data_IF_167435613641
#
_entry.id   IF_167435613641
#
_cell.length_a   1.000
_cell.length_b   1.000
_cell.length_c   1.000
_cell.angle_alpha   90.00
_cell.angle_beta   90.00
_cell.angle_gamma   90.00
#
_symmetry.space_group_name_H-M   'P 1'
#
loop_
_entity.id
_entity.type
_entity.pdbx_description
1 polymer ?
#
# COMPACT_ATOMS: atom_id res chain seq x y z
N UNK A 1 25.46 3.29 -5.37
CA UNK A 1 24.70 2.00 -4.18
C UNK A 1 24.07 1.89 -5.15
N UNK A 2 22.78 2.46 -5.36
CA UNK A 2 21.41 2.07 -5.61
C UNK A 2 21.75 1.26 -7.66
N UNK A 3 22.61 2.35 -7.85
CA UNK A 3 22.92 1.24 -8.94
C UNK A 3 24.03 -0.10 -9.39
N UNK A 4 24.37 -0.11 -7.94
CA UNK A 4 25.24 -1.28 -7.86
C UNK A 4 23.93 -2.77 -7.20
N UNK A 5 23.05 -2.19 -6.96
CA UNK A 5 22.11 -3.34 -6.66
C UNK A 5 21.24 -3.30 -7.71
N UNK A 6 20.80 -2.70 -8.59
CA UNK A 6 19.92 -3.01 -10.06
C UNK A 6 20.65 -3.04 -10.84
N UNK A 7 22.07 -3.79 -10.79
CA UNK A 7 23.32 -4.58 -11.66
C UNK A 7 23.41 -6.19 -11.36
N UNK A 8 22.65 -6.22 -9.91
CA UNK A 8 23.00 -7.64 -9.36
C UNK A 8 21.78 -8.42 -9.26
N UNK A 9 20.20 -7.63 -9.72
CA UNK A 9 18.62 -8.75 -9.63
C UNK A 9 18.92 -9.00 -8.31
N UNK A 10 19.20 -8.16 -7.42
CA UNK A 10 18.76 -8.35 -5.97
C UNK A 10 17.55 -7.94 -5.59
N UNK A 11 16.80 -8.25 -6.23
CA UNK A 11 15.23 -7.76 -6.02
C UNK A 11 14.44 -8.16 -4.79
N UNK A 12 14.73 -9.50 -4.75
CA UNK A 12 14.01 -10.33 -3.52
C UNK A 12 14.65 -9.48 -2.15
N UNK A 13 16.13 -8.62 -1.56
CA UNK A 13 16.30 -7.57 -0.58
C UNK A 13 15.44 -6.46 -0.99
N UNK A 14 15.18 -6.19 -1.81
CA UNK A 14 14.35 -5.00 -1.58
C UNK A 14 12.66 -5.41 -1.34
N UNK A 15 12.25 -5.99 -2.18
CA UNK A 15 10.83 -6.50 -2.06
C UNK A 15 10.97 -7.52 -0.12
N UNK A 16 11.91 -7.69 0.25
CA UNK A 16 11.68 -8.05 1.54
C UNK A 16 11.69 -7.13 2.58
N UNK A 17 12.28 -5.91 2.21
CA UNK A 17 12.85 -4.74 2.89
C UNK A 17 11.34 -4.44 3.07
N UNK A 18 10.58 -4.02 1.75
CA UNK A 18 9.11 -3.13 1.88
C UNK A 18 7.74 -4.73 2.80
N UNK A 19 8.31 -5.71 2.19
CA UNK A 19 7.75 -6.69 3.73
C UNK A 19 7.73 -5.81 5.12
N UNK A 20 8.60 -5.73 5.72
CA UNK A 20 9.44 -5.10 7.18
C UNK A 20 8.49 -3.81 7.30
N UNK A 21 8.95 -3.07 6.01
CA UNK A 21 8.03 -1.40 6.28
C UNK A 21 6.73 -2.01 6.79
N UNK A 22 6.15 -2.76 6.12
CA UNK A 22 5.00 -2.87 5.81
C UNK A 22 3.92 -3.18 7.38
N UNK A 23 4.80 -4.15 7.68
CA UNK A 23 4.61 -5.10 8.89
C UNK A 23 4.52 -3.65 10.17
N UNK A 24 5.68 -3.32 10.13
CA UNK A 24 6.31 -2.23 10.78
C UNK A 24 4.63 -0.79 10.80
N UNK A 25 4.61 -0.30 9.52
CA UNK A 25 3.80 0.37 9.44
C UNK A 25 1.48 -0.02 10.06
N UNK A 26 1.96 -1.31 10.38
CA UNK A 26 0.77 -2.03 11.27
C UNK A 26 0.78 -1.05 12.35
N UNK A 27 2.03 -0.89 12.74
CA UNK A 27 1.44 -0.11 14.54
C UNK A 27 0.93 1.38 14.33
N UNK A 28 0.85 1.96 13.09
CA UNK A 28 -0.18 3.13 12.70
C UNK A 28 -1.53 3.12 13.17
N UNK A 29 -2.01 2.35 12.92
CA UNK A 29 -3.66 2.10 13.22
C UNK A 29 -3.50 1.20 14.73
N UNK A 30 -2.39 0.62 15.11
CA UNK A 30 -2.76 0.25 16.61
C UNK A 30 -2.83 1.35 17.39
N UNK A 31 -1.56 2.73 17.34
CA UNK A 31 -1.39 3.36 18.12
C UNK A 31 -3.02 4.67 18.03
N UNK A 32 -3.11 4.85 16.67
CA UNK A 32 -4.67 5.61 16.93
C UNK A 32 -5.59 5.02 17.34
N UNK A 33 -5.80 3.91 17.39
CA UNK A 33 -6.94 3.28 18.16
C UNK A 33 -6.93 3.17 19.66
N UNK A 34 -5.58 3.24 19.83
CA UNK A 34 -5.25 3.19 21.58
C UNK A 34 -5.57 4.87 21.77
N UNK A 35 -5.28 5.83 21.11
CA UNK A 35 -5.68 7.53 21.18
C UNK A 35 -6.99 8.08 21.22
N UNK A 36 -7.04 7.28 19.96
CA UNK A 36 -9.32 8.38 19.31
C UNK A 36 -9.97 7.37 19.93
N UNK A 37 -10.88 8.01 20.16
CA UNK A 37 -12.83 7.41 20.96
C UNK A 37 -13.53 7.65 19.63
N UNK A 38 -14.53 6.94 19.92
CA UNK A 38 -15.58 6.52 18.80
C UNK A 38 -15.99 5.60 18.25
N UNK A 39 -17.37 5.38 17.70
CA UNK A 39 -17.80 4.46 16.67
C UNK A 39 -16.96 3.72 15.81
N UNK A 40 -16.31 4.91 15.04
CA UNK A 40 -15.41 4.59 13.87
C UNK A 40 -13.97 4.03 14.47
N UNK A 41 -13.58 3.94 15.31
CA UNK A 41 -12.71 3.41 15.69
C UNK A 41 -12.28 2.14 15.31
N UNK A 42 -12.60 1.13 15.65
CA UNK A 42 -12.51 -0.18 15.23
C UNK A 42 -12.69 -0.34 14.00
N UNK A 43 -13.27 0.30 13.01
CA UNK A 43 -13.34 0.24 11.33
C UNK A 43 -12.13 0.62 10.91
N UNK A 44 -11.61 1.83 11.65
CA UNK A 44 -10.50 2.62 10.84
C UNK A 44 -9.55 1.98 11.33
N UNK A 45 -9.50 0.96 12.25
CA UNK A 45 -8.15 0.02 13.45
C UNK A 45 -8.37 -1.49 11.83
N UNK A 46 -9.61 -2.04 11.64
CA UNK A 46 -9.55 -3.29 10.56
C UNK A 46 -9.22 -2.52 9.70
N UNK A 47 -9.78 -1.74 8.77
CA UNK A 47 -9.55 -1.33 7.30
C UNK A 47 -7.71 -1.32 7.35
N UNK A 48 -7.72 -0.27 7.95
CA UNK A 48 -5.72 -0.16 8.47
C UNK A 48 -5.34 -1.49 8.28
N UNK A 49 -5.47 -2.15 9.31
CA UNK A 49 -5.02 -3.62 8.83
C UNK A 49 -4.57 -4.27 8.08
N UNK A 50 -6.10 -4.13 7.54
CA UNK A 50 -6.22 -5.18 6.22
C UNK A 50 -5.22 -4.85 4.81
N UNK A 51 -5.35 -3.37 5.13
CA UNK A 51 -4.61 -2.97 3.87
C UNK A 51 -2.89 -3.13 4.25
N UNK A 52 -2.88 -3.13 5.00
CA UNK A 52 -0.86 -3.32 5.54
C UNK A 52 -1.11 -4.88 5.46
N UNK A 53 -1.74 -6.21 5.85
CA UNK A 53 -1.40 -6.84 5.95
C UNK A 53 -1.34 -7.55 4.18
N UNK A 54 -2.77 -6.84 3.03
CA UNK A 54 -2.64 -6.78 1.74
C UNK A 54 -1.50 -6.79 0.85
N UNK A 55 -0.97 -5.41 1.41
CA UNK A 55 0.41 -4.59 0.94
C UNK A 55 1.94 -6.07 1.46
N UNK A 56 1.77 -6.42 2.47
CA UNK A 56 2.62 -7.09 2.85
C UNK A 56 2.49 -8.66 2.25
N UNK A 57 1.17 -9.32 1.96
CA UNK A 57 1.14 -10.64 1.71
C UNK A 57 1.69 -9.93 -0.39
N UNK A 58 1.61 -9.54 -0.56
CA UNK A 58 1.99 -8.42 -2.32
C UNK A 58 3.19 -8.66 -2.30
N UNK A 59 4.29 -7.96 -1.48
CA UNK A 59 5.53 -8.10 -1.34
C UNK A 59 6.10 -9.12 -0.82
N UNK A 60 5.24 -9.95 -0.52
CA UNK A 60 6.18 -11.69 0.18
C UNK A 60 6.11 -12.31 -1.12
N UNK A 61 4.82 -12.12 -2.25
CA UNK A 61 4.82 -13.23 -3.15
C UNK A 61 5.47 -12.45 -4.10
N UNK A 62 5.78 -11.45 -4.65
CA UNK A 62 7.30 -10.61 -5.08
C UNK A 62 8.37 -10.84 -4.71
N UNK A 63 8.76 -11.32 -3.49
CA UNK A 63 9.92 -12.43 -2.64
C UNK A 63 10.16 -13.81 -3.12
N UNK A 64 9.01 -13.97 -3.21
CA UNK A 64 9.22 -15.62 -3.69
C UNK A 64 9.12 -15.70 -5.02
N UNK A 65 8.82 -15.04 -5.90
CA UNK A 65 8.92 -15.03 -7.29
C UNK A 65 10.60 -14.46 -7.78
N UNK A 66 11.14 -13.65 -6.86
CA UNK A 66 12.30 -13.24 -7.59
C UNK A 66 13.61 -14.38 -6.72
N UNK A 67 13.42 -15.41 -5.77
CA UNK A 67 13.93 -15.96 -4.94
C UNK A 67 13.54 -17.76 -6.46
N UNK A 68 12.33 -17.63 -6.94
CA UNK A 68 12.67 -18.64 -8.19
C UNK A 68 13.32 -18.52 -9.25
N UNK A 69 12.94 -16.83 -9.76
CA UNK A 69 14.01 -16.30 -10.66
C UNK A 69 15.67 -16.56 -10.41
N UNK A 70 16.02 -16.20 -9.33
CA UNK A 70 17.46 -17.23 -9.06
C UNK A 70 18.18 -18.35 -9.10
N UNK A 71 17.28 -19.10 -9.13
CA UNK A 71 17.54 -20.41 -9.10
C UNK A 71 17.18 -21.19 -10.41
N UNK A 72 16.78 -20.31 -11.32
CA UNK A 72 16.45 -21.02 -12.76
C UNK A 72 15.85 -22.25 -12.73
N UNK A 73 14.48 -21.74 -12.33
CA UNK A 73 13.24 -22.81 -11.97
C UNK A 73 12.27 -22.87 -13.27
N UNK A 74 12.35 -21.35 -13.30
CA UNK A 74 11.38 -21.25 -14.58
C UNK A 74 11.91 -20.27 -15.95
N UNK A 75 11.19 -20.13 -16.97
CA UNK A 75 11.70 -19.36 -17.88
C UNK A 75 10.78 -17.86 -17.21
N UNK A 76 11.88 -16.94 -17.99
CA UNK A 76 11.68 -15.42 -17.30
C UNK A 76 10.05 -15.07 -17.95
N UNK A 77 9.57 -15.38 -19.34
CA UNK A 77 8.47 -14.91 -19.72
C UNK A 77 7.54 -15.34 -18.81
N UNK A 78 7.43 -16.78 -18.40
CA UNK A 78 6.13 -17.11 -17.65
C UNK A 78 6.05 -16.64 -16.07
N UNK A 79 7.13 -16.20 -15.70
CA UNK A 79 7.43 -14.95 -14.31
C UNK A 79 6.89 -13.83 -14.60
N UNK A 80 7.33 -13.38 -15.63
CA UNK A 80 6.31 -11.53 -15.70
C UNK A 80 4.99 -11.52 -15.99
N UNK A 81 4.26 -12.91 -16.20
CA UNK A 81 3.11 -13.45 -16.52
C UNK A 81 2.48 -13.48 -15.84
N UNK A 82 3.14 -14.01 -14.38
CA UNK A 82 2.57 -14.73 -13.30
C UNK A 82 2.67 -13.29 -12.53
N UNK A 83 3.64 -12.69 -12.22
CA UNK A 83 3.98 -11.40 -11.32
C UNK A 83 2.51 -10.82 -11.94
N UNK A 84 2.73 -10.25 -13.17
CA UNK A 84 1.71 -8.90 -13.67
C UNK A 84 0.23 -9.63 -13.10
N UNK A 85 0.08 -11.16 -12.84
CA UNK A 85 -1.58 -11.34 -13.17
C UNK A 85 -2.08 -11.45 -11.33
N UNK A 86 -1.30 -11.44 -10.72
CA UNK A 86 -1.48 -11.91 -9.16
C UNK A 86 -0.86 -10.53 -8.46
N UNK A 87 0.68 -10.18 -8.36
CA UNK A 87 0.81 -9.31 -7.58
C UNK A 87 0.41 -7.98 -7.82
N UNK A 88 0.71 -7.05 -9.26
CA UNK A 88 -0.08 -6.08 -9.52
C UNK A 88 -1.70 -5.83 -9.18
N UNK A 89 -2.79 -6.57 -9.27
CA UNK A 89 -4.03 -6.24 -8.98
C UNK A 89 -4.40 -6.03 -7.77
N UNK A 90 -3.41 -6.90 -6.91
CA UNK A 90 -3.56 -6.84 -5.42
C UNK A 90 -2.97 -5.70 -5.37
N UNK A 91 -1.92 -4.71 -5.27
CA UNK A 91 -1.98 -4.16 -4.85
C UNK A 91 -2.69 -3.24 -5.40
N UNK A 92 -3.19 -2.51 -6.48
CA UNK A 92 -4.40 -1.71 -6.63
C UNK A 92 -4.98 -2.01 -5.92
N UNK A 93 -5.81 -3.13 -5.77
CA UNK A 93 -6.68 -3.45 -4.50
C UNK A 93 -6.40 -2.58 -3.49
N UNK A 94 -5.23 -3.12 -2.61
CA UNK A 94 -4.82 -2.79 -1.53
C UNK A 94 -4.68 -0.88 -1.69
N UNK A 95 -4.43 -0.20 -2.40
CA UNK A 95 -4.35 1.15 -2.62
C UNK A 95 -6.07 1.53 -2.66
N UNK A 96 -6.72 0.75 -3.17
CA UNK A 96 -8.13 1.35 -3.51
C UNK A 96 -8.65 1.09 -1.24
N UNK A 97 -8.80 -0.24 -1.27
CA UNK A 97 -8.32 -0.50 -0.03
C UNK A 97 -7.87 1.22 1.38
N UNK A 98 -6.60 1.61 0.93
CA UNK A 98 -6.10 2.09 2.02
C UNK A 98 -6.89 4.19 1.52
N UNK A 99 -7.32 4.05 0.31
CA UNK A 99 -8.26 5.36 -0.01
C UNK A 99 -9.99 5.27 0.45
N UNK A 100 -10.65 4.13 0.92
CA UNK A 100 -11.66 3.55 1.68
C UNK A 100 -11.19 4.22 3.18
N UNK A 101 -9.85 3.42 3.55
CA UNK A 101 -9.35 3.98 4.84
C UNK A 101 -9.09 5.22 5.13
N UNK A 102 -8.12 5.16 4.57
CA UNK A 102 -7.58 7.39 4.62
C UNK A 102 -9.21 7.99 4.51
N UNK A 103 -10.36 8.10 3.73
CA UNK A 103 -11.48 8.59 4.08
C UNK A 103 -12.08 8.50 5.17
N UNK A 104 -12.46 6.96 5.82
CA UNK A 104 -13.28 6.54 7.03
C UNK A 104 -12.23 7.47 8.00
N UNK A 105 -10.73 7.68 8.08
CA UNK A 105 -9.64 8.04 8.96
C UNK A 105 -10.13 9.47 9.06
N UNK A 106 -9.86 9.89 8.63
CA UNK A 106 -9.88 11.56 7.79
C UNK A 106 -11.45 12.46 8.47
N UNK A 107 -12.26 11.29 8.41
CA UNK A 107 -13.91 11.47 9.31
C UNK A 107 -13.88 11.34 10.82
N UNK A 108 -12.90 10.17 11.04
CA UNK A 108 -12.78 9.99 12.57
C UNK A 108 -12.05 11.25 13.22
N UNK A 109 -11.06 11.34 12.36
CA UNK A 109 -10.08 11.98 13.33
C UNK A 109 -10.55 13.88 13.51
N UNK A 110 -11.20 14.18 12.23
CA UNK A 110 -12.60 15.15 12.69
C UNK A 110 -13.33 15.06 13.44
N UNK A 111 -13.72 14.23 13.73
CA UNK A 111 -14.72 13.70 14.66
C UNK A 111 -14.34 13.97 16.44
N UNK A 112 -12.87 13.38 16.44
CA UNK A 112 -11.80 13.57 17.71
C UNK A 112 -11.29 15.11 17.73
N UNK A 113 -11.56 16.29 16.85
CA UNK A 113 -10.58 17.93 16.85
C UNK A 113 -9.77 17.76 16.29
N UNK A 114 -9.11 16.84 15.98
CA UNK A 114 -7.76 16.70 14.88
C UNK A 114 -8.32 17.09 13.33
N UNK A 115 -8.90 18.08 13.31
CA UNK A 115 -8.93 19.34 11.72
C UNK A 115 -7.68 19.31 11.09
N UNK A 116 -6.61 18.80 11.57
CA UNK A 116 -5.10 19.93 10.47
C UNK A 116 -5.15 18.42 9.63
N UNK A 117 -4.96 17.44 10.83
CA UNK A 117 -4.44 16.36 9.80
C UNK A 117 -5.66 15.46 9.45
N UNK A 118 -7.19 15.62 10.18
CA UNK A 118 -7.86 15.07 9.69
C UNK A 118 -8.13 15.64 8.00
N UNK A 119 -8.75 16.60 7.80
CA UNK A 119 -8.74 17.32 6.19
C UNK A 119 -7.25 16.81 5.52
N UNK A 120 -6.14 16.85 5.67
CA UNK A 120 -5.17 16.56 5.02
C UNK A 120 -5.27 14.89 5.07
N UNK A 121 -5.75 14.05 5.41
CA UNK A 121 -5.33 12.68 5.74
C UNK A 121 -6.95 12.68 4.62
N UNK A 122 -8.28 13.41 4.57
CA UNK A 122 -9.41 13.21 3.62
C UNK A 122 -8.92 13.46 1.89
N UNK A 123 -7.73 14.44 1.97
CA UNK A 123 -7.72 14.94 0.87
C UNK A 123 -6.92 13.81 -0.04
N UNK A 124 -5.55 13.25 0.67
CA UNK A 124 -5.34 11.73 0.21
C UNK A 124 -5.82 10.60 -0.17
N UNK A 125 -7.41 10.17 0.43
CA UNK A 125 -8.92 9.10 -0.11
C UNK A 125 -8.95 10.18 -0.86
N UNK A 126 -9.45 11.04 -1.54
CA UNK A 126 -9.22 11.26 -2.89
C UNK A 126 -8.97 10.41 -3.88
N UNK A 127 -7.99 9.97 -3.31
CA UNK A 127 -7.20 9.25 -4.50
C UNK A 127 -7.70 7.86 -4.76
N UNK A 128 -8.61 7.54 -4.57
CA UNK A 128 -9.82 6.11 -4.50
C UNK A 128 -10.17 6.37 -5.66
N UNK A 129 -10.34 7.59 -6.52
CA UNK A 129 -10.97 7.57 -8.33
C UNK A 129 -9.60 7.47 -8.87
N UNK A 130 -8.22 7.54 -8.66
CA UNK A 130 -7.08 7.06 -9.73
C UNK A 130 -7.02 5.38 -9.51
N UNK A 131 -7.21 5.51 -8.40
CA UNK A 131 -6.72 3.96 -7.81
C UNK A 131 -7.98 2.69 -8.52
N UNK A 132 -9.20 3.08 -8.32
CA UNK A 132 -10.23 2.71 -9.37
C UNK A 132 -10.04 2.65 -10.85
N UNK A 133 -9.69 3.91 -11.35
CA UNK A 133 -9.30 3.90 -12.67
C UNK A 133 -8.37 2.72 -13.33
N UNK A 134 -6.81 2.48 -12.25
CA UNK A 134 -6.29 1.51 -12.75
C UNK A 134 -6.35 0.36 -12.16
N UNK A 135 -7.58 -0.43 -11.55
CA UNK A 135 -7.81 -1.46 -11.16
C UNK A 135 -9.09 -1.98 -12.29
N UNK A 136 -9.48 -0.83 -12.87
CA UNK A 136 -10.16 -1.15 -14.33
C UNK A 136 -9.47 -1.33 -15.42
N UNK A 137 -8.19 -0.62 -15.47
CA UNK A 137 -7.34 -1.35 -16.68
C UNK A 137 -6.85 -2.55 -16.49
N UNK A 138 -6.39 -3.05 -15.07
CA UNK A 138 -5.69 -4.32 -14.62
C UNK A 138 -7.35 -5.67 -15.29
N UNK A 139 -8.36 -5.36 -14.61
CA UNK A 139 -9.68 -6.32 -14.61
C UNK A 139 -10.53 -5.93 -15.87
N UNK A 140 -9.67 -5.51 -17.10
CA UNK A 140 -10.25 -5.26 -17.94
C UNK A 140 -9.89 -5.68 -19.20
N UNK A 141 -9.89 -6.59 -20.12
CA UNK A 141 -8.97 -7.24 -21.16
C UNK A 141 -8.71 -6.35 -22.54
N UNK A 142 -9.51 -4.93 -22.28
CA UNK A 142 -8.93 -3.90 -23.07
C UNK A 142 -8.16 -2.86 -22.51
N UNK A 143 -7.89 -2.98 -21.53
CA UNK A 143 -6.83 -1.98 -20.47
C UNK A 143 -7.90 -0.31 -20.98
N UNK A 144 -8.95 -0.52 -20.48
CA UNK A 144 -9.64 0.83 -20.57
C UNK A 144 -9.63 1.42 -19.30
N UNK A 145 -8.33 1.63 -18.86
CA UNK A 145 -8.07 2.64 -17.59
C UNK A 145 -6.85 3.38 -17.88
N UNK A 146 -6.00 3.81 -17.01
CA UNK A 146 -4.99 4.76 -16.19
C UNK A 146 -3.82 3.15 -16.70
N UNK A 147 -3.00 3.47 -16.69
CA UNK A 147 -1.65 3.02 -16.90
C UNK A 147 -1.22 3.00 -15.23
N UNK A 148 -0.73 2.02 -14.49
CA UNK A 148 0.13 2.66 -12.76
C UNK A 148 1.15 3.15 -13.21
N UNK A 149 1.28 4.52 -12.25
CA UNK A 149 2.34 4.83 -12.55
C UNK A 149 3.39 4.00 -10.87
N UNK A 150 4.15 3.47 -10.73
CA UNK A 150 4.18 2.57 -10.03
C UNK A 150 5.39 3.59 -8.82
N UNK A 151 6.15 4.63 -9.59
CA UNK A 151 6.80 5.88 -8.76
C UNK A 151 6.11 6.26 -7.58
N UNK A 152 4.81 6.61 -8.76
CA UNK A 152 3.83 7.52 -7.68
C UNK A 152 3.05 7.34 -6.91
N UNK A 153 2.83 6.03 -6.88
CA UNK A 153 1.89 4.78 -5.63
C UNK A 153 2.93 4.31 -4.59
N UNK A 154 4.01 4.29 -5.30
CA UNK A 154 5.01 3.95 -3.74
C UNK A 154 5.49 5.39 -2.83
N UNK A 155 5.83 6.03 -3.37
CA UNK A 155 6.24 7.60 -3.05
C UNK A 155 5.10 8.24 -2.13
N UNK A 156 3.83 8.18 -2.67
CA UNK A 156 2.39 8.86 -1.80
C UNK A 156 2.23 7.62 -0.74
N UNK A 157 1.94 6.20 -0.86
CA UNK A 157 2.15 5.26 0.18
C UNK A 157 3.43 5.91 1.27
N UNK A 158 4.80 6.21 0.86
CA UNK A 158 5.52 6.14 2.11
C UNK A 158 5.59 7.95 2.64
N UNK A 159 4.50 8.51 1.91
CA UNK A 159 4.44 9.67 2.38
C UNK A 159 3.02 9.75 3.21
N UNK A 160 2.46 9.31 2.94
CA UNK A 160 1.32 9.30 4.14
C UNK A 160 1.56 8.59 5.57
N UNK A 161 2.02 7.50 5.35
CA UNK A 161 2.55 6.76 6.53
C UNK A 161 3.47 7.24 7.67
N UNK A 162 4.41 8.23 6.65
CA UNK A 162 5.51 9.58 7.41
C UNK A 162 4.76 10.38 7.93
N UNK A 163 3.85 11.27 7.51
CA UNK A 163 2.88 12.07 8.04
C UNK A 163 1.97 11.42 9.23
N UNK A 164 1.44 10.28 8.81
CA UNK A 164 0.43 9.73 9.76
C UNK A 164 1.44 9.44 11.05
N UNK A 165 2.35 8.88 10.74
CA UNK A 165 3.27 8.67 11.95
C UNK A 165 3.97 9.89 12.58
N UNK A 166 4.20 11.00 11.88
CA UNK A 166 4.49 12.36 12.06
C UNK A 166 2.93 12.04 13.30
N UNK A 167 2.07 12.67 12.80
CA UNK A 167 0.98 12.74 13.88
C UNK A 167 0.45 11.98 15.15
N UNK A 168 0.92 10.48 14.75
CA UNK A 168 0.61 10.00 16.45
C UNK A 168 1.63 10.41 17.76
N UNK A 169 2.67 11.59 17.07
CA UNK A 169 3.09 12.59 17.94
C UNK A 169 2.27 13.52 18.98
N UNK A 170 1.82 13.74 17.63
CA UNK A 170 0.81 15.99 17.82
C UNK A 170 -0.31 14.93 18.58
N UNK A 171 -1.24 14.14 18.85
CA UNK A 171 -2.51 13.50 18.72
C UNK A 171 -2.18 13.23 19.71
#
# INVERSE_FOLDING_TARGET
MANYLIKNEKFHIIHTMFTIIFICFSQIPLIYFAKLEGDLNVIVLVFGLIFTILMSVSMFLQVICDLLAYTNLFRTETKDKMFKIVSDPLEVAGNVLKSVWLLLFGIHLIQNNDYGIGLFVLIWGLLIVYYIRILIYYVTRYKKGISPNVIFINIETLLIFLILYIGTFVI
#
